data_IF_433017979058
#
_entry.id   IF_433017979058
#
_cell.length_a   1.000
_cell.length_b   1.000
_cell.length_c   1.000
_cell.angle_alpha   90.00
_cell.angle_beta   90.00
_cell.angle_gamma   90.00
#
_symmetry.space_group_name_H-M   'P 1'
#
loop_
_entity.id
_entity.type
_entity.pdbx_description
1 polymer ?
#
# COMPACT_ATOMS: atom_id res chain seq x y z
N UNK A 1 4.16 3.17 -13.83
CA UNK A 1 3.56 3.14 -12.35
C UNK A 1 4.18 4.79 -11.90
N UNK A 2 3.30 5.48 -11.71
CA UNK A 2 3.34 7.10 -11.01
C UNK A 2 3.14 6.97 -9.92
N UNK A 3 4.65 6.89 -8.97
CA UNK A 3 4.58 6.84 -7.75
C UNK A 3 4.82 8.27 -7.20
N UNK A 4 4.07 8.90 -6.85
CA UNK A 4 4.46 10.36 -6.38
C UNK A 4 4.55 10.12 -4.43
N UNK A 5 4.96 10.20 -4.11
CA UNK A 5 5.23 10.63 -2.22
C UNK A 5 3.96 11.53 -1.70
N UNK A 6 3.35 10.78 -0.30
CA UNK A 6 2.14 11.32 0.14
C UNK A 6 2.70 13.02 0.38
N UNK A 7 3.59 13.18 0.89
CA UNK A 7 4.47 14.51 1.10
C UNK A 7 4.20 15.54 -0.55
N UNK A 8 4.68 15.20 -1.11
CA UNK A 8 4.51 15.78 -2.62
C UNK A 8 2.96 15.85 -3.43
N UNK A 9 2.44 15.15 -2.80
CA UNK A 9 0.96 15.48 -3.16
C UNK A 9 0.67 16.35 -1.96
N UNK A 10 0.72 16.67 -0.91
CA UNK A 10 0.07 17.67 0.10
C UNK A 10 0.64 19.24 -0.80
N UNK A 11 1.91 19.62 -0.68
CA UNK A 11 2.28 20.32 -1.73
C UNK A 11 2.01 21.01 -2.82
N UNK A 12 1.27 20.10 -3.50
CA UNK A 12 0.79 20.57 -4.70
C UNK A 12 -0.76 21.71 -4.20
N UNK A 13 -1.09 22.94 -5.08
CA UNK A 13 -2.42 23.36 -5.15
C UNK A 13 -3.20 22.80 -6.05
N UNK A 14 -4.36 22.43 -5.08
CA UNK A 14 -5.74 21.67 -5.82
C UNK A 14 -6.40 22.76 -7.19
N UNK A 15 -7.59 22.13 -7.68
CA UNK A 15 -8.51 20.95 -6.97
C UNK A 15 -7.37 19.59 -7.48
N UNK A 16 -8.13 18.44 -6.76
CA UNK A 16 -7.84 17.27 -6.84
C UNK A 16 -8.92 16.47 -7.19
N UNK A 17 -9.02 15.28 -7.74
CA UNK A 17 -10.03 14.11 -8.14
C UNK A 17 -9.68 13.38 -7.16
N UNK A 18 -10.17 12.47 -6.58
CA UNK A 18 -9.97 11.34 -6.01
C UNK A 18 -10.95 10.25 -6.38
N UNK A 19 -10.34 9.55 -6.83
CA UNK A 19 -11.50 7.71 -7.09
C UNK A 19 -11.13 7.16 -6.52
N UNK A 20 -12.13 6.38 -6.00
CA UNK A 20 -11.45 4.71 -4.84
C UNK A 20 -13.19 4.12 -5.39
N UNK A 21 -12.75 2.89 -6.26
CA UNK A 21 -13.82 1.50 -7.17
C UNK A 21 -12.83 0.24 -7.31
N UNK A 22 -14.20 -0.14 -7.22
CA UNK A 22 -14.05 -1.57 -7.15
C UNK A 22 -13.94 -1.81 -8.51
N UNK A 23 -12.74 -3.03 -8.73
CA UNK A 23 -11.72 -2.95 -10.21
C UNK A 23 -11.62 -4.50 -10.42
N UNK A 24 -12.42 -5.28 -9.42
CA UNK A 24 -12.45 -6.75 -9.41
C UNK A 24 -13.01 -7.37 -11.31
N UNK A 25 -11.78 -8.09 -11.46
CA UNK A 25 -12.20 -9.12 -12.68
C UNK A 25 -12.12 -10.59 -12.58
N UNK A 26 -13.57 -10.81 -12.01
CA UNK A 26 -13.27 -12.43 -11.54
C UNK A 26 -14.44 -12.83 -12.41
N UNK A 27 -14.71 -12.61 -13.44
CA UNK A 27 -15.94 -13.10 -14.34
C UNK A 27 -15.69 -12.70 -15.94
N UNK A 28 -16.24 -13.28 -16.75
CA UNK A 28 -15.95 -12.91 -18.18
C UNK A 28 -16.85 -11.81 -18.49
N UNK A 29 -17.76 -10.95 -17.80
CA UNK A 29 -18.51 -9.58 -17.96
C UNK A 29 -17.76 -8.53 -17.21
N UNK A 30 -16.76 -8.54 -16.35
CA UNK A 30 -16.12 -7.70 -15.68
C UNK A 30 -15.54 -6.44 -16.17
N UNK A 31 -14.87 -6.86 -17.19
CA UNK A 31 -14.58 -5.84 -18.35
C UNK A 31 -16.17 -4.71 -18.89
N UNK A 32 -17.07 -5.30 -18.83
CA UNK A 32 -17.79 -4.55 -19.54
C UNK A 32 -18.50 -4.04 -18.25
N UNK A 33 -18.23 -4.63 -16.85
CA UNK A 33 -18.89 -3.93 -15.98
C UNK A 33 -18.07 -2.78 -15.27
N UNK A 34 -16.17 -3.00 -15.64
CA UNK A 34 -15.68 -2.01 -15.00
C UNK A 34 -15.96 -0.81 -15.94
N UNK A 35 -15.79 -1.02 -17.47
CA UNK A 35 -16.26 0.29 -18.41
C UNK A 35 -17.51 1.00 -18.23
N UNK A 36 -18.45 0.29 -17.71
CA UNK A 36 -20.00 1.07 -17.12
C UNK A 36 -19.31 1.83 -15.73
N UNK A 37 -18.79 1.19 -14.89
CA UNK A 37 -18.26 1.72 -13.40
C UNK A 37 -17.29 2.88 -14.15
N UNK A 38 -16.32 3.18 -14.97
CA UNK A 38 -15.51 4.17 -15.20
C UNK A 38 -16.22 5.13 -15.54
N UNK A 39 -17.34 4.91 -17.01
CA UNK A 39 -18.37 6.15 -17.36
C UNK A 39 -19.43 6.70 -16.23
N UNK A 40 -19.97 5.68 -15.09
CA UNK A 40 -20.50 6.33 -14.18
C UNK A 40 -19.52 6.94 -13.13
N UNK A 41 -18.27 6.79 -12.82
CA UNK A 41 -17.23 7.96 -11.85
C UNK A 41 -17.00 9.39 -12.79
N UNK A 42 -16.67 9.13 -14.16
CA UNK A 42 -16.33 10.45 -15.02
C UNK A 42 -17.92 10.91 -14.86
N UNK A 43 -19.12 10.42 -14.81
CA UNK A 43 -20.21 11.53 -14.49
C UNK A 43 -20.31 12.21 -13.45
N UNK A 44 -20.15 11.12 -12.72
CA UNK A 44 -19.67 12.06 -10.91
C UNK A 44 -18.57 13.29 -10.40
N UNK A 45 -17.31 12.89 -11.85
CA UNK A 45 -16.61 13.50 -11.29
C UNK A 45 -16.39 15.00 -11.98
N UNK A 46 -17.33 14.97 -13.54
CA UNK A 46 -17.59 16.09 -14.26
C UNK A 46 -18.89 16.66 -13.02
N UNK A 47 -19.55 16.46 -12.18
CA UNK A 47 -21.33 16.77 -11.75
C UNK A 47 -20.20 17.54 -10.66
N UNK A 48 -19.37 16.97 -10.20
CA UNK A 48 -18.01 17.43 -8.81
C UNK A 48 -17.49 18.70 -9.50
N UNK A 49 -17.68 19.08 -10.91
CA UNK A 49 -16.45 20.45 -10.84
C UNK A 49 -15.09 19.69 -11.39
N UNK A 50 -15.03 19.03 -11.85
CA UNK A 50 -13.51 18.11 -12.26
C UNK A 50 -13.71 19.11 -13.69
N UNK A 51 -12.53 19.81 -14.32
CA UNK A 51 -11.86 20.06 -15.34
C UNK A 51 -11.86 18.76 -16.52
N UNK A 52 -12.33 19.49 -17.84
CA UNK A 52 -12.12 18.48 -19.02
C UNK A 52 -10.21 17.54 -18.75
N UNK A 53 -9.57 18.42 -18.79
CA UNK A 53 -8.28 17.87 -18.98
C UNK A 53 -7.84 17.12 -17.55
N UNK A 54 -8.38 17.21 -16.66
CA UNK A 54 -8.09 16.29 -15.20
C UNK A 54 -8.97 15.14 -15.72
N UNK A 55 -10.41 15.45 -16.51
CA UNK A 55 -10.96 13.94 -16.84
C UNK A 55 -10.35 13.14 -17.68
N UNK A 56 -9.54 14.07 -18.64
CA UNK A 56 -9.32 13.32 -20.00
C UNK A 56 -7.76 12.48 -19.18
N UNK A 57 -7.21 13.66 -18.07
CA UNK A 57 -5.74 12.15 -17.96
C UNK A 57 -6.43 10.93 -16.85
N UNK A 58 -7.98 10.86 -16.29
CA UNK A 58 -8.28 9.88 -16.04
C UNK A 58 -8.84 9.17 -16.42
N UNK A 59 -9.10 9.51 -17.82
CA UNK A 59 -9.52 8.60 -18.64
C UNK A 59 -8.71 7.50 -19.07
N UNK A 60 -7.22 8.30 -19.61
CA UNK A 60 -5.77 7.21 -20.00
C UNK A 60 -5.99 6.59 -19.12
N UNK A 61 -5.49 6.41 -17.52
CA UNK A 61 -5.54 5.83 -16.32
C UNK A 61 -6.15 4.79 -16.43
N UNK A 62 -7.84 4.95 -16.62
CA UNK A 62 -8.80 4.00 -16.39
C UNK A 62 -8.36 3.20 -17.68
N UNK A 63 -8.39 3.16 -18.99
CA UNK A 63 -7.76 2.47 -19.91
C UNK A 63 -6.81 1.63 -19.45
N UNK A 64 -5.61 2.15 -19.05
CA UNK A 64 -4.32 2.14 -18.86
C UNK A 64 -4.52 0.69 -17.68
N UNK A 65 -5.69 0.74 -17.02
CA UNK A 65 -5.71 0.03 -15.63
C UNK A 65 -5.05 -1.64 -15.60
N UNK A 66 -4.70 -1.99 -14.25
CA UNK A 66 -3.67 -3.32 -14.55
C UNK A 66 -4.76 -4.23 -14.46
N UNK A 67 -4.71 -5.42 -14.71
CA UNK A 67 -5.92 -6.90 -14.82
C UNK A 67 -5.38 -7.20 -13.83
N UNK A 68 -6.07 -7.02 -12.28
CA UNK A 68 -5.52 -7.46 -10.75
C UNK A 68 -6.29 -9.05 -11.17
N UNK A 69 -5.76 -10.06 -10.54
CA UNK A 69 -6.06 -11.55 -10.03
C UNK A 69 -7.16 -11.63 -8.79
N UNK A 70 -8.35 -11.70 -9.18
CA UNK A 70 -9.12 -11.52 -8.26
C UNK A 70 -10.11 -10.43 -7.66
N UNK A 71 -10.33 -10.31 -6.75
CA UNK A 71 -11.50 -9.26 -5.81
C UNK A 71 -10.32 -8.04 -5.49
N UNK A 72 -9.92 -7.09 -6.47
CA UNK A 72 -9.56 -5.35 -5.96
C UNK A 72 -10.12 -4.08 -6.23
N UNK A 73 -9.99 -2.98 -5.29
CA UNK A 73 -10.07 -2.18 -5.48
C UNK A 73 -9.03 -1.38 -6.71
N UNK A 74 -9.34 -0.17 -6.88
CA UNK A 74 -8.25 0.91 -7.17
C UNK A 74 -8.39 2.37 -7.24
N UNK A 75 -6.95 3.09 -6.68
CA UNK A 75 -7.08 4.30 -6.12
C UNK A 75 -6.93 5.45 -7.17
N UNK A 76 -7.06 5.95 -7.62
CA UNK A 76 -6.64 7.36 -8.67
C UNK A 76 -6.84 8.86 -8.14
N UNK A 77 -5.60 9.22 -8.13
CA UNK A 77 -5.65 10.66 -7.77
C UNK A 77 -5.02 11.47 -8.62
N UNK A 78 -5.70 12.40 -9.21
CA UNK A 78 -5.20 13.29 -10.46
C UNK A 78 -4.96 15.09 -9.78
N UNK A 79 -4.85 15.60 -10.40
CA UNK A 79 -4.31 17.01 -9.91
C UNK A 79 -4.90 17.31 -11.13
N UNK A 80 -5.17 18.89 -12.03
CA UNK A 80 -5.65 19.68 -13.05
C UNK A 80 -5.09 19.27 -14.33
N UNK A 81 -3.88 18.24 -14.12
CA UNK A 81 -3.30 17.79 -15.54
C UNK A 81 -3.01 16.04 -15.76
N UNK A 82 -2.71 16.06 -14.18
CA UNK A 82 -1.76 14.43 -14.47
C UNK A 82 -2.60 13.67 -13.31
N UNK A 83 -2.56 12.28 -12.81
CA UNK A 83 -2.98 11.46 -12.69
C UNK A 83 -1.77 11.52 -11.25
N UNK A 84 -1.48 11.62 -10.45
CA UNK A 84 -0.40 11.09 -9.66
C UNK A 84 -0.51 10.25 -8.81
N UNK A 85 -1.48 9.49 -8.49
CA UNK A 85 -1.68 8.05 -7.53
C UNK A 85 -2.66 6.85 -8.83
N UNK A 86 -1.69 5.85 -9.20
CA UNK A 86 -2.80 5.00 -9.74
C UNK A 86 -2.41 3.70 -9.10
N UNK A 87 -2.95 3.74 -8.03
CA UNK A 87 -2.60 1.96 -7.27
C UNK A 87 -4.05 0.87 -6.87
N UNK A 88 -3.28 0.12 -7.01
CA UNK A 88 -3.98 -1.21 -6.57
C UNK A 88 -4.61 -1.04 -5.18
N UNK A 89 -5.97 -1.87 -4.79
CA UNK A 89 -5.94 -1.76 -3.50
C UNK A 89 -6.31 -3.10 -3.31
N UNK A 90 -5.73 -3.97 -2.62
CA UNK A 90 -5.90 -5.78 -2.37
C UNK A 90 -7.26 -5.89 -2.01
N UNK A 91 -8.29 -5.16 -1.50
CA UNK A 91 -10.05 -5.24 -1.35
C UNK A 91 -10.60 -4.42 -1.61
N UNK A 92 -11.52 -4.34 -2.32
CA UNK A 92 -12.79 -3.88 -2.98
C UNK A 92 -12.65 -2.60 -2.02
N UNK A 93 -12.94 -0.92 -2.23
CA UNK A 93 -13.06 -0.09 -1.13
C UNK A 93 -15.00 -0.71 -1.06
N UNK A 94 -15.38 -0.57 0.51
CA UNK A 94 -16.32 -0.69 0.92
C UNK A 94 -18.01 0.31 0.47
N UNK A 95 -17.33 1.43 -0.54
CA UNK A 95 -18.03 2.34 -1.00
C UNK A 95 -17.73 2.92 -1.77
N UNK A 96 -17.58 3.28 -3.01
CA UNK A 96 -17.38 3.87 -4.49
C UNK A 96 -17.43 5.50 -3.79
N UNK A 97 -15.98 6.18 -4.04
CA UNK A 97 -15.80 7.25 -3.21
C UNK A 97 -14.98 8.19 -4.85
N UNK A 98 -15.97 9.24 -5.24
CA UNK A 98 -16.01 10.51 -6.12
C UNK A 98 -15.97 11.70 -5.29
N UNK A 99 -14.67 12.74 -5.69
CA UNK A 99 -14.34 13.35 -4.62
C UNK A 99 -14.09 14.47 -5.28
N UNK A 100 -13.74 15.69 -5.71
CA UNK A 100 -13.37 16.63 -6.10
C UNK A 100 -13.31 17.49 -5.04
N UNK A 101 -11.83 18.06 -4.88
CA UNK A 101 -11.54 18.76 -3.81
C UNK A 101 -10.32 19.89 -3.69
N UNK A 102 -9.73 20.80 -2.55
CA UNK A 102 -8.29 21.80 -2.62
C UNK A 102 -7.47 20.33 -1.97
N UNK A 103 -7.65 19.29 -1.18
CA UNK A 103 -7.17 18.75 -1.02
C UNK A 103 -6.87 17.26 -1.32
N UNK A 104 -6.08 16.31 -1.45
CA UNK A 104 -6.17 14.89 -2.46
C UNK A 104 -6.78 13.56 -0.56
N UNK A 105 -7.91 13.15 -1.30
CA UNK A 105 -8.19 12.50 -0.24
C UNK A 105 -7.33 10.95 0.03
N UNK A 106 -6.67 11.00 0.91
CA UNK A 106 -5.55 10.20 1.21
C UNK A 106 -6.06 9.02 2.04
N UNK A 107 -7.40 9.78 3.10
CA UNK A 107 -7.39 8.33 4.05
C UNK A 107 -7.76 6.84 3.72
N UNK A 108 -8.22 6.34 2.75
CA UNK A 108 -8.48 5.38 2.20
C UNK A 108 -6.90 4.64 2.18
N UNK A 109 -5.81 5.12 1.51
CA UNK A 109 -4.59 4.63 1.03
C UNK A 109 -3.85 4.55 2.67
N UNK A 110 -4.20 5.48 3.55
CA UNK A 110 -3.40 5.04 4.79
C UNK A 110 -3.96 4.12 5.40
N UNK A 111 -5.06 3.65 5.45
CA UNK A 111 -5.82 3.09 6.28
C UNK A 111 -5.41 1.33 5.58
N UNK A 112 -5.15 1.64 4.48
CA UNK A 112 -4.72 -0.23 3.87
C UNK A 112 -3.13 -0.08 3.95
N UNK A 113 -2.27 0.95 4.00
CA UNK A 113 -1.18 1.01 4.67
C UNK A 113 -0.89 0.57 6.34
N UNK A 114 -1.62 -0.33 6.12
CA UNK A 114 -1.28 -0.62 7.94
C UNK A 114 -0.23 -0.47 8.33
N UNK A 115 0.50 0.68 9.52
CA UNK A 115 1.52 0.80 9.62
C UNK A 115 2.39 -0.72 9.44
N UNK A 116 3.15 -0.60 8.59
CA UNK A 116 4.33 -1.67 8.55
C UNK A 116 4.79 -1.53 10.68
N UNK A 117 4.40 -2.63 11.50
CA UNK A 117 4.81 -2.41 12.51
C UNK A 117 5.89 -2.30 12.59
N UNK A 118 6.78 -1.09 13.33
CA UNK A 118 7.74 -0.44 12.86
C UNK A 118 9.35 -1.57 13.29
N UNK A 119 9.10 -2.76 14.04
CA UNK A 119 9.37 -3.75 14.80
C UNK A 119 9.06 -4.78 13.88
N UNK A 120 9.34 -5.91 13.15
CA UNK A 120 10.08 -7.15 12.41
C UNK A 120 9.53 -7.71 14.32
N UNK A 121 8.18 -8.28 15.04
CA UNK A 121 8.51 -8.80 16.21
C UNK A 121 8.75 -10.03 16.10
N UNK A 122 9.44 -10.54 17.03
CA UNK A 122 10.81 -12.20 17.37
C UNK A 122 9.80 -12.28 19.06
N UNK A 123 9.65 -13.38 19.23
CA UNK A 123 9.46 -13.77 20.85
C UNK A 123 9.78 -15.11 20.90
N UNK A 124 10.00 -14.88 21.85
CA UNK A 124 9.77 -17.21 22.30
C UNK A 124 9.20 -18.02 22.36
N UNK A 125 7.89 -17.49 22.43
CA UNK A 125 6.06 -17.87 22.08
C UNK A 125 5.25 -17.08 21.06
N UNK A 126 4.60 -17.61 20.60
CA UNK A 126 3.86 -17.16 19.79
C UNK A 126 2.71 -16.22 20.76
N UNK A 127 2.27 -16.56 21.86
CA UNK A 127 1.49 -16.20 22.48
C UNK A 127 1.67 -14.65 23.16
N UNK A 128 3.05 -13.90 23.33
CA UNK A 128 3.32 -12.99 22.98
C UNK A 128 3.48 -11.98 21.70
N UNK A 129 3.00 -12.21 20.97
CA UNK A 129 2.97 -11.49 19.49
C UNK A 129 1.65 -11.39 19.68
N UNK A 130 1.40 -10.22 18.76
CA UNK A 130 -0.02 -9.96 18.39
C UNK A 130 0.25 -9.95 16.47
N UNK A 131 -1.52 -10.99 16.10
CA UNK A 131 -1.47 -10.94 14.83
C UNK A 131 -1.17 -12.34 14.03
N UNK A 132 -1.10 -12.62 12.91
CA UNK A 132 -0.73 -13.88 12.27
C UNK A 132 0.42 -14.69 12.35
N UNK A 133 1.22 -15.19 13.09
CA UNK A 133 2.49 -15.79 13.35
C UNK A 133 2.72 -17.11 12.75
N UNK A 134 4.26 -17.56 12.57
CA UNK A 134 4.23 -18.80 11.81
C UNK A 134 5.67 -19.09 12.57
N UNK A 135 6.14 -20.30 13.39
CA UNK A 135 7.17 -20.71 14.05
C UNK A 135 7.80 -20.92 13.30
N UNK A 136 9.53 -19.99 13.46
CA UNK A 136 10.81 -20.40 12.81
C UNK A 136 11.59 -20.93 13.32
N UNK A 137 12.83 -21.14 12.96
CA UNK A 137 14.10 -21.50 13.83
C UNK A 137 14.61 -20.49 13.81
N UNK A 138 15.28 -19.86 15.09
CA UNK A 138 15.94 -18.96 15.47
C UNK A 138 16.81 -18.38 14.59
N UNK A 139 17.58 -18.88 14.16
CA UNK A 139 18.62 -18.35 13.33
C UNK A 139 18.46 -18.16 11.95
N UNK A 140 17.07 -18.68 11.75
CA UNK A 140 16.42 -17.93 10.16
C UNK A 140 15.57 -16.81 10.51
N UNK A 141 14.91 -16.54 11.91
CA UNK A 141 13.82 -15.48 11.98
C UNK A 141 14.34 -14.26 12.09
N UNK A 142 15.41 -14.53 13.09
CA UNK A 142 16.10 -12.99 14.08
C UNK A 142 17.17 -12.33 12.75
N UNK A 143 17.34 -13.16 12.11
CA UNK A 143 18.30 -12.43 10.86
C UNK A 143 17.59 -11.83 9.71
N UNK A 144 16.39 -12.59 9.49
CA UNK A 144 15.55 -12.16 8.49
C UNK A 144 15.12 -10.53 9.06
N UNK A 145 14.40 -10.72 10.37
CA UNK A 145 13.35 -9.73 10.83
C UNK A 145 14.46 -7.86 11.23
N UNK A 146 15.91 -8.61 11.54
CA UNK A 146 16.81 -7.93 11.44
C UNK A 146 17.28 -7.31 10.14
N UNK A 147 17.15 -7.55 9.42
CA UNK A 147 17.54 -7.13 8.25
C UNK A 147 16.29 -6.57 7.87
N UNK A 148 15.03 -7.05 7.90
CA UNK A 148 14.11 -5.89 7.61
C UNK A 148 13.81 -5.04 8.11
N UNK A 149 14.02 -4.59 9.25
CA UNK A 149 14.13 -3.49 10.43
C UNK A 149 15.21 -2.80 9.98
N UNK A 150 16.04 -2.76 9.15
CA UNK A 150 16.79 -2.00 8.64
C UNK A 150 17.76 -2.21 9.45
N UNK A 151 18.36 -3.58 10.43
CA UNK A 151 19.42 -3.24 11.64
C UNK A 151 20.73 -4.10 10.82
N UNK A 152 21.83 -3.81 11.01
CA UNK A 152 23.18 -4.35 10.71
C UNK A 152 23.30 -5.16 11.50
N UNK A 153 23.91 -6.23 10.97
CA UNK A 153 24.00 -8.07 11.84
C UNK A 153 25.45 -8.28 11.80
N UNK A 154 26.27 -7.97 12.92
CA UNK A 154 27.75 -8.00 12.85
C UNK A 154 28.34 -9.72 13.40
N UNK A 155 28.88 -10.55 12.51
CA UNK A 155 29.09 -11.47 13.07
C UNK A 155 30.43 -11.65 14.04
N UNK A 156 30.29 -11.88 15.34
CA UNK A 156 31.18 -12.03 16.52
C UNK A 156 31.61 -13.55 16.51
N UNK A 157 33.17 -12.99 17.47
CA UNK A 157 34.29 -14.66 17.61
C UNK A 157 34.47 -13.49 19.10
N UNK A 158 33.78 -14.24 20.46
CA UNK A 158 35.06 -13.63 21.77
C UNK A 158 33.86 -13.05 22.26
N UNK A 159 34.32 -12.68 23.65
CA UNK A 159 33.67 -11.89 25.06
C UNK A 159 33.05 -10.35 24.33
N UNK A 160 31.59 -10.76 24.42
CA UNK A 160 30.68 -9.45 24.42
C UNK A 160 31.01 -8.13 25.46
N UNK A 161 31.11 -6.91 24.73
CA UNK A 161 30.86 -5.86 25.83
C UNK A 161 29.63 -5.07 24.49
N UNK A 162 28.46 -4.92 25.21
CA UNK A 162 27.30 -4.98 24.53
C UNK A 162 27.24 -3.31 25.03
N UNK A 163 27.12 -2.34 23.91
CA UNK A 163 26.27 -0.63 23.59
C UNK A 163 25.54 -1.02 24.52
N UNK A 164 25.24 -0.02 25.79
CA UNK A 164 24.15 0.01 26.50
C UNK A 164 23.29 -1.34 27.04
N UNK A 165 24.03 -2.79 27.22
CA UNK A 165 23.52 -3.67 27.90
C UNK A 165 22.88 -4.33 27.03
N UNK A 166 22.21 -3.71 25.58
CA UNK A 166 21.14 -4.73 25.23
C UNK A 166 22.02 -5.27 23.79
N UNK A 167 21.61 -6.58 23.47
CA UNK A 167 21.79 -7.46 21.74
C UNK A 167 21.11 -9.30 22.27
N UNK A 168 21.28 -9.52 21.24
CA UNK A 168 21.14 -10.64 20.84
C UNK A 168 21.57 -11.82 20.50
N UNK A 169 22.48 -12.86 21.50
CA UNK A 169 23.02 -13.49 21.38
C UNK A 169 22.30 -15.34 20.92
N UNK A 170 22.19 -15.48 19.13
CA UNK A 170 21.98 -16.93 18.46
C UNK A 170 22.79 -18.38 18.95
N UNK A 171 22.84 -18.83 19.65
CA UNK A 171 23.57 -20.20 19.59
C UNK A 171 22.85 -21.02 18.41
N UNK A 172 23.88 -21.29 17.86
CA UNK A 172 23.72 -22.52 16.74
C UNK A 172 23.93 -23.53 17.66
N UNK A 173 23.12 -24.67 17.42
CA UNK A 173 23.85 -26.09 17.88
C UNK A 173 24.11 -26.52 16.39
N UNK A 174 25.72 -26.73 16.27
CA UNK A 174 26.46 -27.91 15.21
C UNK A 174 25.52 -29.02 15.50
N UNK A 175 25.17 -29.95 13.96
CA UNK A 175 24.99 -31.26 14.26
C UNK A 175 25.75 -31.98 14.50
N UNK A 176 25.90 -33.20 15.04
CA UNK A 176 26.84 -33.94 15.46
C UNK A 176 26.55 -35.23 14.89
#
# INVERSE_FOLDING_TARGET
MVKTTFRELIDRAGPFASVYFDSTRDTEDAARQLDLRCRSVRDKLSAAGATDRMLGALDIAFAAGPAALGPSGRALIADTATVLVDEQIPEPPPRETVRVSSLPFLLPLIEQRSPRAPHTQVATSAHDLVGRTEPHRADEAVPAAAVAGGSDIVPLDGQLTLPDGVGALLRYRTEN
#
